data_IF_124143810491
#
_entry.id   IF_124143810491
#
_cell.length_a   1.000
_cell.length_b   1.000
_cell.length_c   1.000
_cell.angle_alpha   90.00
_cell.angle_beta   90.00
_cell.angle_gamma   90.00
#
_symmetry.space_group_name_H-M   'P 1'
#
loop_
_entity.id
_entity.type
_entity.pdbx_description
1 polymer ?
#
# COMPACT_ATOMS: atom_id res chain seq x y z
N UNK A 1 0.63 25.26 -19.04
CA UNK A 1 0.04 24.30 -18.39
C UNK A 1 0.29 22.62 -18.57
N UNK A 2 1.15 22.44 -19.54
CA UNK A 2 1.55 20.67 -20.08
C UNK A 2 3.41 20.54 -19.26
N UNK A 3 3.52 21.96 -19.03
CA UNK A 3 5.26 21.50 -18.69
C UNK A 3 5.57 21.16 -17.17
N UNK A 4 4.19 20.96 -16.37
CA UNK A 4 4.80 20.24 -15.20
C UNK A 4 4.53 18.66 -15.14
N UNK A 5 3.49 17.99 -15.88
CA UNK A 5 3.32 16.98 -15.80
C UNK A 5 4.46 16.02 -16.37
N UNK A 6 5.13 17.20 -17.65
CA UNK A 6 6.29 16.09 -18.67
C UNK A 6 7.50 16.18 -17.64
N UNK A 7 7.28 17.19 -16.15
CA UNK A 7 8.69 16.50 -15.46
C UNK A 7 8.45 15.54 -14.54
N UNK A 8 7.74 15.08 -14.04
CA UNK A 8 7.09 13.86 -13.14
C UNK A 8 7.74 12.90 -13.80
N UNK A 9 7.00 12.66 -15.13
CA UNK A 9 7.31 11.09 -15.84
C UNK A 9 8.86 11.22 -16.44
N UNK A 10 9.75 12.64 -16.93
CA UNK A 10 11.01 12.56 -17.17
C UNK A 10 12.18 12.21 -15.65
N UNK A 11 11.46 12.53 -14.70
CA UNK A 11 12.54 12.45 -13.57
C UNK A 11 12.16 10.88 -13.33
N UNK A 12 11.77 10.09 -13.58
CA UNK A 12 10.75 8.63 -13.24
C UNK A 12 11.74 7.79 -14.36
N UNK A 13 12.19 8.35 -15.21
CA UNK A 13 12.83 7.65 -16.67
C UNK A 13 14.08 7.97 -16.54
N UNK A 14 15.00 8.95 -15.53
CA UNK A 14 15.98 8.84 -15.16
C UNK A 14 16.73 7.94 -14.49
N UNK A 15 15.98 7.51 -13.23
CA UNK A 15 16.27 6.67 -12.19
C UNK A 15 16.84 5.21 -13.03
N UNK A 16 15.60 5.21 -14.34
CA UNK A 16 15.83 3.74 -15.30
C UNK A 16 17.06 3.52 -15.75
N UNK A 17 17.85 4.38 -16.46
CA UNK A 17 18.96 4.42 -17.31
C UNK A 17 20.05 3.99 -16.26
N UNK A 18 20.27 4.64 -14.81
CA UNK A 18 21.74 4.16 -14.24
C UNK A 18 21.30 3.04 -13.51
N UNK A 19 20.23 2.07 -13.68
CA UNK A 19 19.93 0.88 -12.69
C UNK A 19 20.20 -0.10 -13.80
N UNK A 20 19.89 -0.32 -14.83
CA UNK A 20 20.19 -0.93 -15.88
C UNK A 20 21.99 -1.19 -16.33
N UNK A 21 22.67 0.11 -15.94
CA UNK A 21 24.50 -0.20 -17.00
C UNK A 21 25.01 -1.05 -15.49
N UNK A 22 24.45 -1.17 -14.38
CA UNK A 22 25.26 -2.14 -13.38
C UNK A 22 25.17 -3.33 -13.38
N UNK A 23 23.95 -3.79 -14.07
CA UNK A 23 23.95 -5.46 -14.40
C UNK A 23 25.17 -6.07 -15.39
N UNK A 24 25.97 -5.39 -16.23
CA UNK A 24 26.76 -5.70 -17.14
C UNK A 24 28.45 -6.20 -16.35
N UNK A 25 28.34 -6.06 -15.50
CA UNK A 25 29.79 -6.20 -14.85
C UNK A 25 29.99 -7.18 -13.50
N UNK A 26 29.17 -8.68 -13.60
CA UNK A 26 29.34 -9.57 -12.98
C UNK A 26 29.78 -11.11 -13.71
N UNK A 27 31.02 -11.20 -14.07
CA UNK A 27 31.94 -12.38 -14.61
C UNK A 27 31.01 -13.68 -14.61
N UNK A 28 31.34 -14.14 -15.77
CA UNK A 28 31.12 -15.71 -16.11
C UNK A 28 32.70 -16.16 -15.60
N UNK A 29 32.21 -17.69 -15.09
CA UNK A 29 32.81 -18.46 -14.72
C UNK A 29 32.43 -19.96 -15.63
N UNK A 30 32.94 -20.93 -15.79
CA UNK A 30 33.18 -21.92 -16.76
C UNK A 30 32.43 -23.13 -16.63
N UNK A 31 31.43 -23.76 -17.39
CA UNK A 31 30.68 -25.20 -17.27
C UNK A 31 31.81 -26.47 -17.85
N UNK A 32 31.86 -27.09 -16.24
CA UNK A 32 32.41 -28.63 -16.55
C UNK A 32 31.24 -29.48 -17.42
N UNK A 33 31.69 -30.23 -18.50
CA UNK A 33 30.84 -30.87 -18.91
C UNK A 33 31.71 -32.56 -18.41
N UNK A 34 30.83 -33.42 -18.49
CA UNK A 34 30.55 -34.97 -18.80
C UNK A 34 29.67 -35.89 -17.93
N UNK A 35 28.67 -35.80 -18.87
CA UNK A 35 28.71 -37.52 -19.37
C UNK A 35 28.35 -38.56 -19.56
N UNK A 36 26.98 -39.45 -18.99
CA UNK A 36 26.84 -40.90 -18.50
C UNK A 36 25.25 -41.24 -18.89
N UNK A 37 25.07 -41.70 -19.72
CA UNK A 37 25.26 -43.18 -20.61
C UNK A 37 23.36 -43.68 -19.79
N UNK A 38 22.30 -44.21 -21.21
CA UNK A 38 21.33 -45.01 -21.14
C UNK A 38 21.50 -46.20 -21.52
N UNK A 39 20.98 -47.25 -20.61
CA UNK A 39 19.68 -48.03 -21.63
C UNK A 39 18.43 -48.16 -21.36
N UNK A 40 17.52 -47.94 -22.05
CA UNK A 40 17.01 -48.80 -23.22
C UNK A 40 15.81 -50.34 -22.10
N UNK A 41 14.84 -50.07 -22.35
CA UNK A 41 13.87 -51.52 -22.22
C UNK A 41 12.29 -50.63 -22.03
N UNK A 42 11.74 -51.21 -23.10
CA UNK A 42 10.55 -50.96 -23.11
C UNK A 42 9.74 -52.28 -23.97
N UNK A 43 8.76 -53.05 -22.93
CA UNK A 43 7.53 -53.72 -24.18
C UNK A 43 6.12 -53.66 -23.28
N UNK A 44 5.28 -53.34 -24.54
CA UNK A 44 3.87 -53.21 -24.54
C UNK A 44 3.28 -54.00 -23.20
N UNK A 45 1.86 -53.61 -22.49
CA UNK A 45 1.29 -54.74 -21.92
C UNK A 45 -0.32 -53.62 -21.34
N UNK A 46 -0.92 -54.44 -22.03
CA UNK A 46 -2.60 -54.15 -21.90
C UNK A 46 -3.29 -53.85 -20.35
N UNK A 47 -4.20 -52.43 -19.86
CA UNK A 47 -5.34 -52.72 -19.66
C UNK A 47 -5.18 -53.78 -18.35
N UNK A 48 -5.99 -52.68 -17.18
CA UNK A 48 -7.38 -52.40 -16.57
C UNK A 48 -7.24 -52.05 -15.35
N UNK A 49 -8.06 -51.22 -14.87
CA UNK A 49 -9.00 -50.78 -13.29
C UNK A 49 -7.92 -50.27 -12.34
N UNK A 50 -8.39 -49.02 -12.16
CA UNK A 50 -8.23 -48.37 -10.45
C UNK A 50 -8.92 -47.10 -10.60
N UNK A 51 -9.62 -47.47 -9.88
CA UNK A 51 -10.31 -46.23 -9.31
C UNK A 51 -9.44 -46.54 -7.30
N UNK A 52 -9.08 -45.36 -7.01
CA UNK A 52 -8.88 -45.11 -5.55
C UNK A 52 -7.69 -43.91 -5.20
N UNK A 53 -8.04 -43.24 -5.03
CA UNK A 53 -7.39 -42.02 -4.15
C UNK A 53 -6.69 -40.82 -4.64
N UNK A 54 -7.37 -39.56 -4.22
CA UNK A 54 -6.84 -38.35 -4.25
C UNK A 54 -7.45 -38.52 -3.18
N UNK A 55 -6.41 -38.31 -1.87
CA UNK A 55 -6.15 -37.31 -0.87
C UNK A 55 -5.05 -36.45 -1.34
N UNK A 56 -5.92 -35.43 -1.24
CA UNK A 56 -4.58 -34.20 -1.95
C UNK A 56 -4.85 -33.48 -0.87
N UNK A 57 -3.81 -33.31 0.11
CA UNK A 57 -3.19 -32.03 0.96
C UNK A 57 -4.12 -30.90 0.92
N UNK A 58 -4.71 -30.73 2.43
CA UNK A 58 -4.83 -29.37 2.82
C UNK A 58 -3.46 -28.54 3.13
N UNK A 59 -3.95 -27.46 2.86
CA UNK A 59 -3.01 -26.37 3.05
C UNK A 59 -2.48 -26.26 4.45
N UNK A 60 -1.27 -26.34 4.95
CA UNK A 60 -0.53 -26.12 6.22
C UNK A 60 -0.70 -24.99 6.41
N UNK A 61 -2.10 -24.06 7.05
CA UNK A 61 -1.74 -23.02 8.29
C UNK A 61 -0.92 -22.64 8.58
N UNK A 62 -0.07 -21.51 7.91
CA UNK A 62 0.58 -21.10 8.50
C UNK A 62 0.47 -20.08 9.35
N UNK A 63 1.14 -20.32 10.76
CA UNK A 63 0.66 -19.58 12.27
C UNK A 63 1.07 -18.30 12.34
N UNK A 64 -0.53 -17.24 12.15
CA UNK A 64 0.07 -15.56 12.31
C UNK A 64 0.83 -15.67 13.31
N UNK A 65 1.23 -16.07 14.36
CA UNK A 65 2.01 -16.26 15.34
C UNK A 65 3.87 -15.92 14.57
N UNK A 66 4.23 -16.76 14.06
CA UNK A 66 5.53 -16.02 13.49
C UNK A 66 5.75 -15.03 12.81
N UNK A 67 4.43 -14.27 12.18
CA UNK A 67 4.67 -12.52 11.67
C UNK A 67 4.50 -11.39 12.21
N UNK A 68 3.78 -12.05 13.53
CA UNK A 68 3.90 -10.82 14.47
C UNK A 68 5.29 -10.93 15.54
N UNK A 69 6.10 -12.27 15.29
CA UNK A 69 7.48 -12.21 16.17
C UNK A 69 8.54 -11.70 15.16
N UNK A 70 8.40 -11.38 14.41
CA UNK A 70 9.81 -10.51 13.41
C UNK A 70 9.64 -8.89 13.17
N UNK A 71 7.87 -8.91 13.72
CA UNK A 71 7.48 -7.44 13.48
C UNK A 71 8.19 -6.44 14.72
N UNK A 72 8.05 -7.21 15.95
CA UNK A 72 8.56 -7.08 17.28
C UNK A 72 9.78 -6.82 17.61
N UNK A 73 10.96 -7.69 16.63
CA UNK A 73 12.19 -7.83 16.48
C UNK A 73 12.65 -6.35 15.88
N UNK A 74 12.16 -6.14 15.15
CA UNK A 74 12.29 -4.78 14.08
C UNK A 74 12.43 -3.80 14.53
N UNK A 75 11.67 -3.46 16.31
CA UNK A 75 11.11 -2.21 17.10
C UNK A 75 12.79 -2.36 18.26
N UNK A 76 13.38 -3.46 18.17
CA UNK A 76 15.09 -3.61 18.70
C UNK A 76 15.85 -3.26 18.19
N UNK A 77 15.91 -2.84 16.93
CA UNK A 77 16.55 -1.62 15.78
C UNK A 77 17.11 -0.86 16.80
N UNK A 78 18.16 -0.52 17.13
CA UNK A 78 18.67 0.56 17.34
C UNK A 78 18.73 1.70 17.14
N UNK A 79 17.78 2.12 17.86
CA UNK A 79 16.97 4.04 17.67
C UNK A 79 17.66 4.74 17.73
N UNK A 80 18.32 5.20 16.46
CA UNK A 80 19.08 6.77 16.98
C UNK A 80 18.27 7.43 17.29
N UNK A 81 18.65 7.63 18.71
CA UNK A 81 18.15 9.07 19.17
C UNK A 81 18.24 10.23 18.78
N UNK A 82 19.06 10.55 17.49
CA UNK A 82 19.12 11.47 16.77
C UNK A 82 18.27 12.61 16.37
N UNK A 83 17.77 12.71 17.61
CA UNK A 83 16.67 13.93 17.23
C UNK A 83 15.63 14.02 16.11
N UNK A 84 14.27 13.63 16.22
CA UNK A 84 13.31 13.77 15.16
C UNK A 84 12.76 15.71 15.50
N UNK A 85 13.25 15.43 13.70
CA UNK A 85 13.41 17.00 13.17
C UNK A 85 12.39 17.68 12.84
N UNK A 86 11.03 16.81 12.47
CA UNK A 86 9.73 17.61 12.22
C UNK A 86 8.65 16.78 13.17
N UNK A 87 7.93 17.79 13.47
CA UNK A 87 6.53 17.22 13.93
C UNK A 87 5.61 18.00 13.63
N UNK A 88 3.97 17.93 14.12
CA UNK A 88 2.90 18.94 13.45
C UNK A 88 1.89 17.94 14.60
N UNK A 89 1.13 19.28 14.63
CA UNK A 89 0.28 18.74 15.66
C UNK A 89 -1.53 19.40 15.32
N UNK A 90 -2.59 18.32 15.62
CA UNK A 90 -3.83 18.75 14.81
C UNK A 90 -4.51 19.67 15.70
N UNK A 91 -5.45 20.70 15.39
CA UNK A 91 -6.27 21.19 16.52
C UNK A 91 -6.20 20.66 17.24
N UNK A 92 -6.72 19.39 17.57
CA UNK A 92 -7.45 19.08 19.24
C UNK A 92 -6.55 18.28 19.58
N UNK A 93 -4.70 18.65 18.99
CA UNK A 93 -3.50 18.13 20.06
C UNK A 93 -3.30 17.40 19.96
N UNK A 94 -3.37 16.25 18.94
CA UNK A 94 -3.23 15.03 18.17
C UNK A 94 -1.41 15.54 17.65
N UNK A 95 -0.57 14.92 17.93
CA UNK A 95 0.83 15.05 17.90
C UNK A 95 1.65 14.01 16.56
N UNK A 96 2.33 14.56 15.69
CA UNK A 96 2.63 13.50 14.25
C UNK A 96 4.08 13.91 14.56
N UNK A 97 5.18 12.58 14.69
CA UNK A 97 6.37 13.31 14.58
C UNK A 97 6.95 11.71 13.50
N UNK A 98 8.06 11.81 13.22
CA UNK A 98 8.86 10.86 12.31
C UNK A 98 10.53 10.44 12.78
N UNK A 99 10.67 9.76 12.17
CA UNK A 99 12.34 9.02 12.63
C UNK A 99 12.71 8.04 11.29
N UNK A 100 13.98 8.36 11.34
CA UNK A 100 14.76 6.97 10.19
C UNK A 100 14.39 5.74 11.11
N UNK A 101 14.18 4.69 10.41
CA UNK A 101 14.64 3.40 10.93
C UNK A 101 15.60 3.48 10.62
N UNK A 102 15.29 3.51 9.08
CA UNK A 102 16.91 2.79 8.22
C UNK A 102 17.06 4.07 6.99
N UNK A 103 17.86 4.80 6.96
CA UNK A 103 18.14 5.63 5.89
C UNK A 103 18.43 5.35 4.47
N UNK A 104 19.30 4.45 4.98
CA UNK A 104 19.78 3.91 3.74
C UNK A 104 18.90 3.18 2.59
N UNK A 105 17.80 2.68 3.63
CA UNK A 105 16.72 1.88 3.15
C UNK A 105 15.56 2.74 2.39
N UNK A 106 15.32 4.05 2.80
CA UNK A 106 14.81 4.87 3.08
C UNK A 106 13.32 4.38 3.50
N UNK A 107 13.78 4.17 4.70
CA UNK A 107 12.51 3.85 5.96
C UNK A 107 12.74 4.77 7.03
N UNK A 108 11.39 5.06 7.26
CA UNK A 108 11.10 5.95 8.66
C UNK A 108 9.89 5.29 9.42
N UNK A 109 9.92 5.42 10.55
CA UNK A 109 8.72 5.24 11.72
C UNK A 109 7.88 6.47 11.73
N UNK A 110 6.53 6.20 11.68
CA UNK A 110 5.87 7.73 12.03
C UNK A 110 5.43 7.02 13.57
N UNK A 111 4.81 8.62 14.18
CA UNK A 111 4.52 8.21 15.62
C UNK A 111 3.67 9.20 15.76
N UNK A 112 2.24 8.59 15.94
CA UNK A 112 1.03 9.24 16.32
C UNK A 112 0.80 9.06 18.01
N UNK A 113 0.68 10.40 18.66
CA UNK A 113 0.30 10.54 19.82
C UNK A 113 -0.44 11.17 20.58
N UNK A 114 -1.74 10.66 20.96
CA UNK A 114 -2.98 11.45 21.38
C UNK A 114 -2.61 11.68 23.10
N UNK A 115 -2.03 12.66 23.58
CA UNK A 115 -2.15 12.87 25.04
C UNK A 115 -3.19 13.88 25.76
N UNK A 116 -4.42 13.97 24.68
CA UNK A 116 -5.58 13.74 25.18
C UNK A 116 -6.44 13.14 26.01
N UNK A 117 -7.61 13.45 26.46
CA UNK A 117 -8.22 12.32 27.69
C UNK A 117 -9.25 12.19 26.48
N UNK A 118 -9.56 12.22 25.37
CA UNK A 118 -10.28 12.04 24.21
C UNK A 118 -9.61 11.26 23.29
N UNK A 119 -10.68 10.08 22.61
CA UNK A 119 -10.04 9.11 21.16
C UNK A 119 -10.22 10.39 20.14
N UNK A 120 -9.17 10.60 19.54
CA UNK A 120 -9.17 11.35 17.78
C UNK A 120 -8.98 10.74 17.15
N UNK A 121 -9.68 11.01 15.91
CA UNK A 121 -9.30 10.33 14.70
C UNK A 121 -8.39 11.25 13.73
N UNK A 122 -7.95 11.15 12.64
CA UNK A 122 -7.18 11.99 12.46
C UNK A 122 -6.31 11.70 10.85
N UNK A 123 -6.54 12.55 9.74
CA UNK A 123 -5.67 12.33 8.97
C UNK A 123 -3.72 12.77 8.60
N UNK A 124 -3.13 12.23 8.04
CA UNK A 124 -1.88 12.94 7.75
C UNK A 124 -1.57 13.39 6.11
N UNK A 125 -1.26 14.41 6.16
CA UNK A 125 -1.00 14.91 5.05
C UNK A 125 0.94 15.37 5.05
N UNK A 126 1.36 14.65 4.33
CA UNK A 126 2.58 14.58 4.59
C UNK A 126 3.29 14.34 3.09
N UNK A 127 4.33 15.04 2.94
CA UNK A 127 5.27 14.85 1.45
C UNK A 127 6.81 14.14 1.52
N UNK A 128 7.86 14.89 1.05
CA UNK A 128 9.09 14.36 0.92
C UNK A 128 10.12 15.57 0.20
N UNK A 129 10.89 16.21 0.57
CA UNK A 129 11.72 17.17 0.41
C UNK A 129 12.88 16.23 -0.95
N UNK A 130 13.12 17.07 -1.97
CA UNK A 130 12.73 18.55 -2.65
C UNK A 130 11.68 18.29 -3.69
N UNK A 131 11.29 16.72 -3.87
CA UNK A 131 10.50 16.39 -5.13
C UNK A 131 9.26 15.83 -4.89
N UNK A 132 8.83 15.53 -3.50
CA UNK A 132 7.40 14.93 -3.02
C UNK A 132 6.09 16.08 -3.00
N UNK A 133 5.51 16.61 -3.58
CA UNK A 133 4.47 17.62 -2.52
C UNK A 133 3.99 16.82 -1.66
N UNK A 134 3.44 17.81 -0.75
CA UNK A 134 2.48 17.31 0.25
C UNK A 134 1.18 16.40 -0.54
N UNK A 135 0.55 15.72 0.29
CA UNK A 135 -0.81 15.26 0.03
C UNK A 135 -1.25 14.27 1.49
N UNK A 136 -2.61 13.61 0.80
CA UNK A 136 -3.51 13.11 1.74
C UNK A 136 -2.37 11.48 2.29
N UNK A 137 -2.22 10.74 3.70
CA UNK A 137 -1.47 10.05 3.43
C UNK A 137 -2.36 9.03 3.12
N UNK A 138 -2.24 7.67 2.39
CA UNK A 138 -2.91 6.76 1.89
C UNK A 138 -3.25 7.34 0.42
N UNK A 139 -3.47 8.03 -0.33
CA UNK A 139 -4.25 8.93 -1.68
C UNK A 139 -3.03 7.95 -2.49
N UNK A 140 -1.95 7.97 -2.61
CA UNK A 140 -1.27 7.90 -4.20
C UNK A 140 -1.33 6.67 -4.81
N UNK A 141 -1.65 5.20 -4.11
CA UNK A 141 -1.84 4.03 -4.32
C UNK A 141 -2.64 3.24 -3.74
N UNK A 142 -3.46 4.16 -3.25
CA UNK A 142 -4.54 3.57 -2.49
C UNK A 142 -5.27 2.34 -2.99
N UNK A 143 -5.27 1.94 -4.74
CA UNK A 143 -6.09 0.51 -4.70
C UNK A 143 -4.75 -0.65 -4.84
N UNK A 144 -3.54 -0.15 -4.85
CA UNK A 144 -2.48 -1.34 -4.73
C UNK A 144 -2.81 -1.84 -3.40
N UNK A 145 -3.21 -0.85 -2.08
CA UNK A 145 -3.04 -1.07 -0.65
C UNK A 145 -4.21 -2.26 -0.24
N UNK A 146 -5.07 -1.85 -1.57
CA UNK A 146 -6.28 -3.15 -1.06
C UNK A 146 -5.96 -4.35 -1.83
N UNK A 147 -4.94 -4.29 -2.63
CA UNK A 147 -4.48 -5.44 -3.68
C UNK A 147 -4.01 -6.80 -2.14
N UNK A 148 -4.64 -8.03 -2.61
CA UNK A 148 -4.82 -8.98 -1.85
C UNK A 148 -3.13 -9.52 -1.70
N UNK A 149 -2.15 -8.90 -2.45
CA UNK A 149 -0.38 -8.98 -2.27
C UNK A 149 -0.26 -8.43 -1.08
N UNK A 150 -0.72 -7.33 -0.98
CA UNK A 150 -0.32 -6.37 -0.20
C UNK A 150 -0.64 -6.38 1.66
N UNK A 151 -2.11 -6.50 1.25
CA UNK A 151 -2.73 -7.15 2.25
C UNK A 151 -2.50 -6.07 3.42
N UNK A 152 -2.60 -4.23 2.80
CA UNK A 152 -2.06 -3.60 3.89
C UNK A 152 -3.19 -2.70 4.79
N UNK A 153 -4.28 -2.60 3.86
CA UNK A 153 -5.70 -1.96 4.07
C UNK A 153 -6.46 -2.73 3.93
N UNK A 154 -7.86 -2.50 5.01
CA UNK A 154 -8.69 -3.11 5.41
C UNK A 154 -9.67 -1.61 4.63
N UNK A 155 -10.98 -2.56 4.23
CA UNK A 155 -11.80 -1.52 3.79
C UNK A 155 -13.12 -2.02 5.32
N UNK A 156 -12.93 -1.56 6.15
CA UNK A 156 -13.59 -1.45 7.12
C UNK A 156 -15.33 -0.54 7.03
N UNK A 157 -16.25 -0.66 7.56
CA UNK A 157 -16.77 0.31 8.04
C UNK A 157 -16.92 0.81 9.41
N UNK A 158 -17.03 2.38 9.36
CA UNK A 158 -17.09 3.31 9.89
C UNK A 158 -17.88 3.36 11.06
N UNK A 159 -17.88 3.90 11.98
CA UNK A 159 -16.65 4.58 12.15
C UNK A 159 -15.55 3.72 12.86
N UNK A 160 -14.27 3.77 12.48
CA UNK A 160 -13.37 3.25 12.68
C UNK A 160 -13.12 3.29 14.70
N UNK A 161 -12.82 1.81 15.18
CA UNK A 161 -12.65 1.78 16.13
C UNK A 161 -11.00 2.32 16.55
N UNK A 162 -10.59 2.96 17.61
CA UNK A 162 -9.01 2.75 17.92
C UNK A 162 -8.37 1.99 17.72
N UNK A 163 -6.53 2.32 16.80
CA UNK A 163 -6.10 1.36 16.20
C UNK A 163 -5.18 1.03 17.53
N UNK A 164 -4.62 -0.44 17.22
CA UNK A 164 -3.52 -0.71 18.04
C UNK A 164 -2.38 0.19 18.46
N UNK A 165 -1.24 -0.22 19.04
CA UNK A 165 -0.06 0.66 19.03
C UNK A 165 0.55 0.33 17.76
N UNK A 166 0.88 -0.78 17.46
CA UNK A 166 1.65 -1.30 16.04
C UNK A 166 0.14 -1.70 14.89
N UNK A 167 -0.34 -0.88 14.50
CA UNK A 167 -1.32 -1.45 13.65
C UNK A 167 -1.46 -2.49 12.73
N UNK A 168 -1.93 -3.40 12.41
CA UNK A 168 -1.28 -4.44 11.08
C UNK A 168 -1.84 -4.05 9.85
N UNK A 169 -3.67 -3.36 9.99
CA UNK A 169 -3.71 -2.68 8.60
C UNK A 169 -4.05 -1.15 9.01
N UNK A 170 -4.21 -0.72 7.94
CA UNK A 170 -4.25 0.65 7.59
C UNK A 170 -6.09 0.98 7.45
N UNK A 171 -6.39 1.97 7.93
CA UNK A 171 -7.90 2.20 7.68
C UNK A 171 -7.66 3.03 6.85
N UNK A 172 -8.55 3.03 5.26
CA UNK A 172 -8.52 4.06 4.27
C UNK A 172 -9.97 4.52 3.99
N UNK A 173 -10.10 5.73 4.50
CA UNK A 173 -11.89 5.88 4.02
C UNK A 173 -11.89 7.52 2.95
N UNK A 174 -12.72 7.62 2.70
CA UNK A 174 -12.90 8.75 1.70
C UNK A 174 -13.21 10.07 2.54
N UNK A 175 -12.10 11.07 2.24
CA UNK A 175 -12.06 12.28 3.00
C UNK A 175 -12.61 13.51 2.71
N UNK A 176 -14.15 13.94 2.81
CA UNK A 176 -14.82 15.07 2.24
C UNK A 176 -14.21 16.26 2.87
N UNK A 177 -13.94 16.87 1.68
CA UNK A 177 -13.35 18.07 1.47
C UNK A 177 -14.22 18.78 0.36
N UNK A 178 -14.00 20.56 -0.12
CA UNK A 178 -14.55 20.65 -1.59
C UNK A 178 -14.18 19.81 -2.24
N UNK A 179 -13.17 19.02 -2.59
CA UNK A 179 -12.45 18.20 -3.43
C UNK A 179 -12.21 16.43 -2.57
N UNK A 180 -13.22 15.34 -2.61
CA UNK A 180 -13.06 13.94 -2.34
C UNK A 180 -11.71 13.72 -2.80
N UNK A 181 -11.07 12.84 -1.43
CA UNK A 181 -9.73 11.97 -1.57
C UNK A 181 -9.38 10.88 -0.66
N UNK A 182 -9.04 9.92 -1.02
CA UNK A 182 -8.61 8.52 -0.37
C UNK A 182 -7.40 8.88 0.65
N UNK A 183 -7.68 8.99 1.71
CA UNK A 183 -6.73 8.84 2.79
C UNK A 183 -6.86 7.95 3.72
N UNK A 184 -5.83 7.75 4.59
CA UNK A 184 -5.85 7.11 5.66
C UNK A 184 -6.24 7.85 6.91
N UNK A 185 -7.01 7.28 7.86
CA UNK A 185 -7.56 7.72 8.89
C UNK A 185 -6.88 6.94 10.43
N UNK A 186 -6.32 7.36 11.00
CA UNK A 186 -5.99 7.40 12.27
C UNK A 186 -6.37 7.52 13.23
N UNK A 187 -7.33 6.52 13.94
CA UNK A 187 -7.98 6.43 15.01
C UNK A 187 -7.26 6.65 16.57
N UNK A 188 -6.61 7.35 17.29
CA UNK A 188 -6.17 7.27 18.66
C UNK A 188 -6.10 7.30 19.61
N UNK A 189 -6.78 6.23 20.35
CA UNK A 189 -6.98 6.44 21.51
C UNK A 189 -6.64 7.66 22.28
N UNK A 190 -7.61 7.86 23.76
CA UNK A 190 -6.79 9.01 24.93
C UNK A 190 -5.93 8.24 25.57
N UNK A 191 -4.92 9.54 25.97
CA UNK A 191 -3.44 8.95 26.16
C UNK A 191 -2.62 8.12 25.98
N UNK A 192 -2.60 8.06 24.45
CA UNK A 192 -2.16 6.68 23.81
C UNK A 192 -0.71 6.91 22.46
N UNK A 193 -0.36 6.07 22.27
CA UNK A 193 0.27 5.69 20.39
C UNK A 193 0.07 4.93 20.10
N UNK A 194 0.11 5.74 18.32
CA UNK A 194 0.66 4.33 17.76
C UNK A 194 1.55 4.72 16.56
N UNK A 195 2.31 3.69 15.95
CA UNK A 195 3.38 3.38 15.19
C UNK A 195 3.24 2.77 14.07
N UNK A 196 3.75 3.44 12.72
CA UNK A 196 3.75 2.12 11.76
C UNK A 196 5.43 3.03 11.07
N UNK A 197 5.67 1.74 9.92
CA UNK A 197 6.60 2.04 8.90
C UNK A 197 6.38 2.70 7.65
N UNK A 198 7.20 3.51 7.17
CA UNK A 198 6.58 3.35 5.68
C UNK A 198 8.07 3.63 5.00
N UNK A 199 8.17 2.73 3.94
CA UNK A 199 9.12 2.95 3.12
C UNK A 199 9.09 3.78 1.78
N UNK A 200 10.22 4.08 0.97
CA UNK A 200 9.91 4.81 -0.17
C UNK A 200 10.32 6.37 -0.10
N UNK A 201 11.57 6.64 0.85
CA UNK A 201 12.42 7.80 1.04
C UNK A 201 13.76 7.32 0.67
N UNK A 202 14.29 7.06 -0.21
CA UNK A 202 15.44 6.84 -0.65
C UNK A 202 15.93 7.97 -0.45
N UNK A 203 17.60 8.03 -0.79
CA UNK A 203 18.52 9.23 -0.61
C UNK A 203 17.91 10.38 -1.86
N UNK A 204 18.08 11.52 -2.06
CA UNK A 204 17.87 12.59 -1.08
C UNK A 204 16.53 12.58 -0.63
N UNK A 205 15.76 11.46 -0.82
CA UNK A 205 14.46 12.05 -0.51
C UNK A 205 14.03 12.08 1.42
N UNK A 206 13.36 13.30 1.87
CA UNK A 206 13.79 13.32 3.34
C UNK A 206 12.13 13.42 4.16
N UNK A 207 11.30 12.38 4.77
CA UNK A 207 10.11 12.80 4.71
C UNK A 207 9.57 14.66 5.01
N UNK A 208 8.54 14.41 4.98
CA UNK A 208 8.20 15.67 6.36
C UNK A 208 6.06 15.67 6.68
N UNK A 209 6.29 16.23 7.71
CA UNK A 209 4.68 16.34 7.96
C UNK A 209 4.58 17.49 7.46
N UNK A 210 3.10 18.14 6.80
CA UNK A 210 3.01 19.33 6.43
C UNK A 210 2.03 19.48 7.37
N UNK A 211 0.88 18.61 7.88
CA UNK A 211 -0.29 19.10 8.91
C UNK A 211 -0.74 18.04 9.34
N UNK A 212 -1.33 17.73 10.13
CA UNK A 212 -2.20 16.54 10.60
C UNK A 212 -3.42 17.44 10.75
N UNK A 213 -4.51 16.45 10.51
CA UNK A 213 -5.89 17.30 10.39
C UNK A 213 -6.94 16.27 11.15
N UNK A 214 -7.91 16.76 12.18
CA UNK A 214 -8.74 16.36 12.55
C UNK A 214 -10.01 15.79 11.21
N UNK A 215 -10.19 14.56 11.54
CA UNK A 215 -11.63 14.03 11.14
C UNK A 215 -12.97 13.70 11.71
N UNK A 216 -14.11 13.93 11.50
CA UNK A 216 -15.13 12.87 12.02
C UNK A 216 -15.84 12.33 11.16
N UNK A 217 -16.26 11.39 11.35
CA UNK A 217 -16.88 10.55 10.78
C UNK A 217 -18.42 10.91 10.47
N UNK A 218 -18.89 10.63 9.29
CA UNK A 218 -19.92 11.34 8.70
C UNK A 218 -21.28 10.05 8.42
N UNK A 219 -20.32 8.54 7.42
CA UNK A 219 -21.40 8.27 6.78
C UNK A 219 -20.59 6.83 6.22
N UNK A 220 -21.13 5.81 6.27
CA UNK A 220 -21.07 4.88 5.45
C UNK A 220 -21.74 5.23 4.07
N UNK A 221 -20.94 5.17 2.87
CA UNK A 221 -21.67 5.57 1.18
C UNK A 221 -20.82 4.69 0.44
N UNK A 222 -21.75 3.80 -0.21
CA UNK A 222 -21.57 2.97 -2.10
C UNK A 222 -21.19 4.47 -2.64
N UNK A 223 -19.75 4.06 -3.36
CA UNK A 223 -19.01 4.37 -4.41
C UNK A 223 -18.67 3.87 -5.03
N UNK A 224 -18.24 4.46 -6.54
CA UNK A 224 -17.66 4.32 -7.49
C UNK A 224 -16.81 5.18 -7.44
N UNK A 225 -14.69 4.71 -7.59
CA UNK A 225 -14.23 5.27 -7.44
C UNK A 225 -13.40 4.90 -8.61
N UNK A 226 -12.96 5.91 -9.51
CA UNK A 226 -11.79 5.96 -11.19
C UNK A 226 -10.77 5.90 -10.45
N UNK A 227 -9.51 5.38 -11.10
CA UNK A 227 -8.03 5.68 -11.11
C UNK A 227 -7.69 5.30 -12.10
N UNK A 228 -6.40 5.71 -12.02
CA UNK A 228 -5.66 5.35 -13.21
C UNK A 228 -4.49 4.11 -12.42
N UNK A 229 -4.45 3.12 -13.48
CA UNK A 229 -4.25 1.37 -13.07
C UNK A 229 -2.59 2.01 -13.27
N UNK A 230 -2.23 2.62 -14.12
CA UNK A 230 -0.62 2.66 -14.37
C UNK A 230 0.05 3.43 -13.39
N UNK A 231 -0.53 4.70 -12.60
CA UNK A 231 -0.27 5.23 -11.90
C UNK A 231 -0.11 5.00 -10.43
N UNK A 232 -1.05 4.30 -10.13
CA UNK A 232 -1.59 3.83 -8.62
C UNK A 232 -1.54 2.57 -8.38
N UNK A 233 -0.94 1.61 -9.61
CA UNK A 233 -0.83 -0.16 -9.31
C UNK A 233 0.14 -0.30 -9.73
N UNK A 234 0.42 0.10 -11.48
CA UNK A 234 1.47 -0.17 -11.88
C UNK A 234 2.83 0.07 -11.23
N UNK A 235 3.29 1.32 -10.74
CA UNK A 235 4.14 2.24 -10.27
C UNK A 235 4.37 1.66 -8.90
N UNK A 236 3.22 1.34 -8.10
CA UNK A 236 3.34 0.48 -6.77
C UNK A 236 4.19 -0.88 -6.73
N UNK A 237 3.53 -1.84 -7.72
CA UNK A 237 4.36 -2.78 -7.98
C UNK A 237 5.92 -3.06 -8.42
N UNK A 238 5.64 -1.90 -9.62
CA UNK A 238 7.36 -2.06 -9.76
C UNK A 238 8.27 -1.30 -8.74
N UNK A 239 7.69 -0.37 -7.81
CA UNK A 239 8.76 0.11 -6.59
C UNK A 239 8.94 -1.45 -5.87
N UNK A 240 7.80 -2.12 -5.46
CA UNK A 240 7.86 -2.92 -4.82
C UNK A 240 8.57 -4.32 -5.39
N UNK A 241 9.13 -4.54 -6.85
CA UNK A 241 9.88 -5.48 -7.47
C UNK A 241 9.33 -6.64 -8.04
N UNK A 242 7.30 -6.36 -7.87
CA UNK A 242 6.60 -7.49 -8.05
C UNK A 242 6.14 -7.06 -9.07
N UNK A 243 6.53 -8.49 -10.52
CA UNK A 243 6.69 -7.93 -11.97
C UNK A 243 4.89 -8.55 -12.08
N UNK A 244 4.71 -8.31 -13.35
CA UNK A 244 2.95 -8.92 -13.75
C UNK A 244 3.27 -9.93 -13.99
N UNK A 245 2.06 -11.18 -13.45
CA UNK A 245 0.35 -10.27 -13.68
C UNK A 245 0.34 -9.71 -12.54
N UNK A 246 -0.20 -9.10 -11.59
CA UNK A 246 -0.67 -8.11 -10.70
C UNK A 246 -1.48 -7.88 -10.33
N UNK A 247 -2.31 -8.24 -9.61
CA UNK A 247 -3.94 -7.94 -9.05
C UNK A 247 -3.93 -6.26 -8.46
N UNK A 248 -4.67 -5.79 -8.77
CA UNK A 248 -5.25 -4.53 -8.44
C UNK A 248 -6.82 -4.37 -8.50
N UNK A 249 -7.58 -3.49 -8.26
CA UNK A 249 -9.06 -3.26 -7.85
C UNK A 249 -9.25 -3.35 -9.51
N UNK A 250 -10.86 -3.44 -9.57
CA UNK A 250 -11.35 -3.06 -10.92
C UNK A 250 -11.39 -1.54 -10.79
N UNK A 251 -11.81 -1.29 -12.02
CA UNK A 251 -11.26 0.22 -12.66
C UNK A 251 -12.97 0.79 -13.14
N UNK A 252 -13.75 1.18 -12.46
CA UNK A 252 -13.71 1.81 -11.41
C UNK A 252 -13.77 0.90 -10.22
N UNK A 253 -13.26 1.33 -8.45
CA UNK A 253 -13.54 0.44 -7.56
C UNK A 253 -15.17 0.78 -7.16
N UNK A 254 -16.22 -0.35 -7.06
CA UNK A 254 -17.54 -0.31 -6.43
C UNK A 254 -17.19 -0.68 -5.40
N UNK A 255 -17.68 0.18 -4.04
CA UNK A 255 -17.46 -0.52 -2.88
C UNK A 255 -18.23 0.83 -1.95
N UNK A 256 -18.30 -0.20 -0.57
CA UNK A 256 -19.12 1.13 0.39
C UNK A 256 -17.89 1.60 1.42
N UNK A 257 -17.81 2.85 1.36
CA UNK A 257 -16.51 3.47 2.21
C UNK A 257 -16.93 3.85 3.31
N UNK A 258 -16.40 4.26 4.28
CA UNK A 258 -16.28 5.46 5.10
C UNK A 258 -16.23 6.67 4.36
N UNK A 259 -16.77 7.53 4.91
CA UNK A 259 -16.62 8.84 4.93
C UNK A 259 -16.81 10.19 5.95
N UNK A 260 -15.72 10.60 5.79
CA UNK A 260 -15.47 11.04 6.78
C UNK A 260 -15.24 12.75 6.29
N UNK A 261 -14.96 13.70 7.25
CA UNK A 261 -15.06 15.22 7.02
C UNK A 261 -14.22 15.74 8.26
N UNK A 262 -13.96 17.11 7.83
CA UNK A 262 -13.06 18.27 8.60
C UNK A 262 -13.77 18.54 9.81
N UNK A 263 -13.55 18.06 10.97
CA UNK A 263 -13.81 18.66 12.16
C UNK A 263 -13.51 20.22 12.16
N UNK A 264 -13.02 20.86 11.94
CA UNK A 264 -13.23 22.19 11.81
C UNK A 264 -12.73 22.86 9.95
N UNK A 265 -13.48 23.42 9.99
CA UNK A 265 -13.84 23.49 7.79
C UNK A 265 -12.25 24.45 7.28
N UNK A 266 -11.08 24.17 7.79
CA UNK A 266 -10.30 25.23 7.32
C UNK A 266 -8.93 24.38 6.60
N UNK A 267 -9.04 23.02 6.31
CA UNK A 267 -7.88 22.26 5.15
C UNK A 267 -7.90 23.37 3.75
N UNK A 268 -6.91 23.33 3.55
CA UNK A 268 -6.62 23.91 1.79
C UNK A 268 -6.87 22.65 1.19
N UNK A 269 -7.42 23.39 0.00
CA UNK A 269 -8.13 21.99 -0.88
C UNK A 269 -6.95 21.78 -1.62
N UNK A 270 -5.76 21.94 -1.48
CA UNK A 270 -4.30 21.69 -2.24
C UNK A 270 -3.73 20.39 -1.87
N UNK A 271 -4.26 19.51 -1.09
CA UNK A 271 -3.79 18.13 -1.03
C UNK A 271 -4.64 17.38 -1.17
N UNK A 272 -5.45 16.94 -1.60
CA UNK A 272 -6.78 16.24 -2.17
C UNK A 272 -6.75 15.78 -3.96
N UNK A 273 -5.30 16.66 -4.89
CA UNK A 273 -5.42 16.46 -6.13
C UNK A 273 -4.42 15.42 -6.79
N UNK A 274 -5.12 13.95 -6.81
CA UNK A 274 -4.55 13.07 -7.58
C UNK A 274 -4.96 13.43 -9.13
N UNK A 275 -3.50 13.46 -10.25
CA UNK A 275 -4.40 13.99 -11.42
C UNK A 275 -4.80 12.63 -11.77
N UNK A 276 -5.72 11.65 -11.87
CA UNK A 276 -6.19 10.38 -11.92
C UNK A 276 -7.03 9.86 -10.81
N UNK A 277 -8.13 9.95 -10.04
CA UNK A 277 -8.83 9.96 -9.07
C UNK A 277 -10.20 10.46 -9.45
N UNK A 278 -10.99 10.15 -9.63
CA UNK A 278 -12.08 10.18 -9.33
C UNK A 278 -13.31 9.75 -8.54
N UNK A 279 -13.96 10.40 -7.57
CA UNK A 279 -14.54 9.64 -6.56
C UNK A 279 -16.03 10.07 -7.00
N UNK A 280 -17.31 8.98 -6.88
CA UNK A 280 -18.55 9.41 -7.55
C UNK A 280 -19.19 8.71 -6.24
N UNK A 281 -19.95 9.22 -5.57
CA UNK A 281 -20.49 8.67 -4.19
C UNK A 281 -22.06 8.90 -4.49
N UNK A 282 -22.81 7.26 -4.24
CA UNK A 282 -23.85 7.08 -4.41
C UNK A 282 -24.18 6.39 -5.52
N UNK A 283 -22.99 6.43 -6.70
CA UNK A 283 -23.49 5.64 -7.90
C UNK A 283 -23.54 3.60 -7.99
N UNK A 284 -22.89 3.30 -6.98
CA UNK A 284 -22.60 1.89 -6.93
C UNK A 284 -23.89 0.98 -6.56
N UNK A 285 -24.05 0.75 -7.86
CA UNK A 285 -25.81 0.20 -8.21
C UNK A 285 -25.05 -1.50 -8.21
N UNK A 286 -24.79 -1.58 -7.18
CA UNK A 286 -24.24 -3.06 -7.47
C UNK A 286 -22.88 -3.64 -6.81
N UNK A 287 -23.11 -4.82 -6.31
CA UNK A 287 -22.06 -5.51 -5.32
C UNK A 287 -21.20 -4.65 -4.28
N UNK A 288 -21.16 -5.06 -2.75
CA UNK A 288 -20.70 -4.93 -1.70
C UNK A 288 -18.99 -5.30 -1.73
N UNK A 289 -18.57 -5.78 -2.38
CA UNK A 289 -17.12 -6.61 -2.61
C UNK A 289 -16.37 -5.87 -3.54
N UNK A 290 -15.17 -5.64 -3.21
CA UNK A 290 -14.18 -5.17 -4.26
C UNK A 290 -14.06 -6.34 -4.89
N UNK A 291 -14.31 -6.23 -6.49
CA UNK A 291 -13.80 -6.87 -7.64
C UNK A 291 -12.21 -6.36 -7.71
N UNK A 292 -11.33 -7.68 -8.02
CA UNK A 292 -9.72 -7.63 -8.93
C UNK A 292 -10.18 -8.07 -9.77
N UNK A 293 -8.86 -7.25 -10.64
CA UNK A 293 -8.59 -7.35 -12.00
C UNK A 293 -7.40 -7.73 -12.32
N UNK A 294 -6.52 -8.41 -13.49
CA UNK A 294 -5.00 -8.93 -13.51
C UNK A 294 -4.43 -8.38 -14.78
N UNK A 295 -3.44 -7.47 -14.52
CA UNK A 295 -2.75 -6.30 -15.05
C UNK A 295 -1.54 -6.94 -15.57
N UNK A 296 -0.95 -6.81 -16.86
CA UNK A 296 0.10 -6.91 -17.21
C UNK A 296 1.13 -5.33 -17.79
N UNK A 297 2.02 -5.47 -18.17
CA UNK A 297 2.81 -4.16 -18.84
C UNK A 297 2.22 -4.10 -20.24
N UNK A 298 1.41 -3.52 -20.76
CA UNK A 298 0.60 -3.81 -22.39
C UNK A 298 -1.06 -3.85 -22.15
N UNK A 299 -1.25 -3.63 -21.07
CA UNK A 299 -2.55 -3.82 -20.52
C UNK A 299 -3.72 -4.78 -19.74
N UNK A 300 -4.75 -5.23 -19.68
CA UNK A 300 -5.49 -5.63 -18.58
C UNK A 300 -5.57 -7.43 -19.40
N UNK A 301 -5.09 -8.80 -19.06
CA UNK A 301 -4.90 -9.58 -19.32
C UNK A 301 -6.37 -10.22 -18.87
N UNK A 302 -7.31 -10.74 -20.24
CA UNK A 302 -8.23 -11.74 -20.00
C UNK A 302 -8.39 -12.84 -18.68
N UNK A 303 -7.14 -13.53 -18.81
CA UNK A 303 -6.81 -14.45 -18.18
C UNK A 303 -6.93 -13.82 -16.38
N UNK A 304 -8.61 -14.14 -15.72
CA UNK A 304 -8.87 -14.12 -14.28
C UNK A 304 -8.08 -14.27 -13.35
N UNK A 305 -6.81 -15.28 -13.73
CA UNK A 305 -6.44 -16.68 -12.92
C UNK A 305 -5.25 -16.01 -11.99
N UNK A 306 -4.91 -14.83 -12.36
CA UNK A 306 -3.43 -14.28 -11.24
C UNK A 306 -4.24 -13.76 -9.98
N UNK A 307 -5.57 -13.52 -9.51
CA UNK A 307 -5.96 -13.22 -8.45
C UNK A 307 -6.52 -14.98 -7.54
N UNK A 308 -6.55 -15.70 -8.40
CA UNK A 308 -7.29 -16.91 -7.69
C UNK A 308 -6.84 -17.52 -6.95
N UNK A 309 -7.55 -18.03 -5.69
CA UNK A 309 -6.54 -18.18 -4.33
C UNK A 309 -7.17 -16.90 -3.10
N UNK A 310 -7.19 -15.85 -3.43
CA UNK A 310 -7.65 -14.93 -2.60
C UNK A 310 -9.35 -14.86 -2.27
N UNK A 311 -9.26 -15.00 -1.07
CA UNK A 311 -10.61 -15.14 -0.18
C UNK A 311 -10.53 -13.51 0.36
N UNK A 312 -11.64 -13.24 -0.36
CA UNK A 312 -12.35 -11.18 0.17
C UNK A 312 -12.99 -11.88 1.66
#
# INVERSE_FOLDING_TARGET
MRAITLRILASICSLIVLTLSLSLLVGAAPRGVLTGAQPAGAPAGRSTDAQHLLEGSRPQDVPTSLILGERLRMLDVVVDRSSSTASCTSPRGLQVSWRWVNQTLGIVLWTMHNPTDETLAVSLIRGAHPMVPAYCFGNAFWPAYLSPTTAFVELGTGPYPPQEELPVYMQLAILKAQKQGMCFVFTVAANSSIYFTEAGFPSPLTPYCESVVDVDFVENRQAAVDYTVESHCALYFLQQRVLPPYCCPSNPVKAEFPVYAFANSSVPEKYYYDSGVSIHLGAANGSTSVQYSCYTFGGTSSNASCCLGVKV
#
